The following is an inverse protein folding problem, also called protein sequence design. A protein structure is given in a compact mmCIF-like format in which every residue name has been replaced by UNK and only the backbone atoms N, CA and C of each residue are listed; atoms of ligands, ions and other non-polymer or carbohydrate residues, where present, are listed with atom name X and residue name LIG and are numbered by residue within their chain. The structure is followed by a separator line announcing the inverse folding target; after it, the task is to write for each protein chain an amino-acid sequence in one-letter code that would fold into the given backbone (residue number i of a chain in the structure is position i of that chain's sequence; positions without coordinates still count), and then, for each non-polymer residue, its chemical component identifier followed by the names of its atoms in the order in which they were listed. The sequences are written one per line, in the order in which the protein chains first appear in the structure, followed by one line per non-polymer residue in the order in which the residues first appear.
data_IF_193829779264
#
_entry.id   IF_193829779264
#
_cell.length_a   1.000
_cell.length_b   1.000
_cell.length_c   1.000
_cell.angle_alpha   90.00
_cell.angle_beta   90.00
_cell.angle_gamma   90.00
#
_symmetry.space_group_name_H-M   'P 1'
#
loop_
_entity.id
_entity.type
_entity.pdbx_description
1 polymer ?
#
# COMPACT_ATOMS: atom_id res chain seq x y z
N UNK A 1 6.01 -30.38 -37.19
CA UNK A 1 4.66 -29.23 -37.78
C UNK A 1 3.48 -29.56 -37.10
N UNK A 2 2.70 -30.87 -36.50
CA UNK A 2 1.67 -31.33 -36.16
C UNK A 2 1.32 -30.57 -34.36
N UNK A 3 2.67 -31.16 -33.56
CA UNK A 3 2.71 -30.77 -32.26
C UNK A 3 2.20 -28.65 -31.71
N UNK A 4 3.40 -28.29 -32.39
CA UNK A 4 3.34 -26.80 -32.19
C UNK A 4 2.32 -26.22 -32.82
N UNK A 5 1.56 -26.38 -33.53
CA UNK A 5 0.04 -25.90 -33.83
C UNK A 5 -0.84 -26.09 -33.10
N UNK A 6 -1.22 -27.20 -32.12
CA UNK A 6 -1.45 -27.51 -31.45
C UNK A 6 -1.52 -26.70 -30.07
N UNK A 7 -0.28 -26.26 -29.82
CA UNK A 7 0.34 -25.74 -28.73
C UNK A 7 0.02 -24.02 -28.43
N UNK A 8 0.11 -23.54 -30.19
CA UNK A 8 -0.48 -22.38 -30.47
C UNK A 8 -1.55 -22.18 -30.36
N UNK A 9 -2.86 -23.31 -30.63
CA UNK A 9 -4.38 -22.94 -30.66
C UNK A 9 -5.08 -23.00 -29.43
N UNK A 10 -3.94 -24.30 -28.49
CA UNK A 10 -4.32 -23.92 -26.88
C UNK A 10 -4.34 -22.85 -26.51
N UNK A 11 -3.41 -22.04 -26.60
CA UNK A 11 -2.89 -20.92 -26.16
C UNK A 11 -3.50 -19.62 -26.31
N UNK A 12 -4.16 -19.64 -27.28
CA UNK A 12 -5.31 -18.57 -28.01
C UNK A 12 -6.07 -18.85 -27.48
N UNK A 13 -7.12 -20.46 -27.40
CA UNK A 13 -7.86 -20.77 -26.86
C UNK A 13 -8.43 -20.15 -25.32
N UNK A 14 -6.72 -19.85 -24.52
CA UNK A 14 -6.87 -19.71 -23.07
C UNK A 14 -7.08 -18.10 -23.08
N UNK A 15 -6.35 -17.25 -24.46
CA UNK A 15 -6.32 -16.08 -24.49
C UNK A 15 -7.98 -15.75 -24.82
N UNK A 16 -8.95 -16.72 -25.20
CA UNK A 16 -9.69 -16.15 -25.79
C UNK A 16 -11.09 -16.30 -24.77
N UNK A 17 -10.58 -17.07 -24.31
CA UNK A 17 -11.19 -17.12 -22.53
C UNK A 17 -11.10 -16.39 -21.55
N UNK A 18 -9.83 -15.53 -21.26
CA UNK A 18 -9.44 -15.14 -20.69
C UNK A 18 -10.19 -13.52 -20.56
N UNK A 19 -10.27 -13.33 -22.25
CA UNK A 19 -11.22 -11.94 -22.57
C UNK A 19 -12.50 -12.31 -22.62
N UNK A 20 -12.77 -13.36 -22.82
CA UNK A 20 -14.46 -13.19 -22.82
C UNK A 20 -14.72 -13.71 -21.05
N UNK A 21 -13.79 -13.89 -20.36
CA UNK A 21 -13.93 -13.19 -18.65
C UNK A 21 -14.38 -11.89 -18.05
N UNK A 22 -14.06 -10.79 -18.75
CA UNK A 22 -14.42 -9.33 -18.23
C UNK A 22 -15.24 -8.85 -19.29
N UNK A 23 -16.50 -8.54 -18.84
CA UNK A 23 -17.31 -7.35 -19.48
C UNK A 23 -18.63 -8.56 -19.56
N UNK A 24 -19.23 -8.95 -18.46
CA UNK A 24 -20.59 -8.85 -18.70
C UNK A 24 -21.04 -7.35 -17.87
N UNK A 25 -21.13 -6.40 -18.55
CA UNK A 25 -21.67 -5.10 -18.41
C UNK A 25 -22.93 -4.49 -18.20
N UNK A 26 -23.95 -4.93 -17.19
CA UNK A 26 -25.67 -4.42 -17.35
C UNK A 26 -25.38 -2.90 -17.34
N UNK A 27 -25.98 -2.02 -18.42
CA UNK A 27 -26.21 -0.73 -18.69
C UNK A 27 -27.24 -0.17 -17.76
N UNK A 28 -26.88 0.57 -16.80
CA UNK A 28 -27.30 1.65 -15.68
C UNK A 28 -26.12 3.07 -16.11
N UNK A 29 -27.15 3.64 -16.55
CA UNK A 29 -26.28 5.16 -17.53
C UNK A 29 -26.47 6.17 -15.44
N UNK A 30 -24.88 6.24 -15.37
CA UNK A 30 -24.29 7.51 -14.45
C UNK A 30 -23.00 8.22 -14.58
N UNK A 31 -23.72 9.71 -15.59
CA UNK A 31 -22.39 10.23 -15.63
C UNK A 31 -21.08 10.40 -15.40
N UNK A 32 -19.96 9.71 -15.35
CA UNK A 32 -18.54 9.77 -14.71
C UNK A 32 -17.56 10.66 -15.62
N UNK A 33 -17.98 12.22 -15.70
CA UNK A 33 -16.94 12.89 -16.02
C UNK A 33 -15.21 12.13 -16.67
N UNK A 34 -14.78 12.31 -17.84
CA UNK A 34 -14.14 11.83 -18.59
C UNK A 34 -13.11 12.36 -18.26
N UNK A 35 -12.15 12.18 -17.33
CA UNK A 35 -10.78 12.63 -16.92
C UNK A 35 -10.14 12.26 -18.11
N UNK A 36 -9.69 12.56 -19.33
CA UNK A 36 -8.45 12.29 -20.55
C UNK A 36 -7.18 12.05 -19.50
N UNK A 37 -6.73 10.57 -20.05
CA UNK A 37 -5.41 10.28 -19.26
C UNK A 37 -4.25 10.41 -20.90
N UNK A 38 -4.30 11.38 -20.36
CA UNK A 38 -2.64 11.69 -21.05
C UNK A 38 -1.64 11.52 -20.14
N UNK A 39 -1.10 9.95 -20.87
CA UNK A 39 0.38 10.28 -20.02
C UNK A 39 1.45 10.84 -20.61
N UNK A 40 1.42 11.26 -19.29
CA UNK A 40 2.48 12.04 -19.21
C UNK A 40 3.68 11.22 -18.60
N UNK A 41 4.40 10.69 -18.86
CA UNK A 41 5.68 10.00 -18.61
C UNK A 41 6.58 11.33 -17.67
N UNK A 42 6.16 12.08 -16.20
CA UNK A 42 6.83 12.64 -15.76
C UNK A 42 7.48 11.56 -14.66
N UNK A 43 8.88 11.03 -15.25
CA UNK A 43 9.62 10.84 -14.11
C UNK A 43 10.07 12.49 -13.23
N UNK A 44 9.32 12.71 -12.00
CA UNK A 44 9.80 13.45 -11.22
C UNK A 44 10.33 12.49 -9.78
N UNK A 45 11.03 12.51 -9.12
CA UNK A 45 11.64 12.03 -8.38
C UNK A 45 10.46 12.34 -7.31
N UNK A 46 10.10 11.46 -6.71
CA UNK A 46 9.02 11.19 -5.81
C UNK A 46 9.56 11.49 -4.30
N UNK A 47 9.99 12.61 -3.82
CA UNK A 47 10.22 12.77 -2.68
C UNK A 47 8.98 11.77 -1.78
N UNK A 48 9.86 11.22 -1.09
CA UNK A 48 8.98 10.39 0.08
C UNK A 48 8.43 11.56 1.39
N UNK A 49 8.96 12.09 1.28
CA UNK A 49 8.63 13.08 2.43
C UNK A 49 7.24 13.71 2.07
N UNK A 50 6.79 14.18 0.76
CA UNK A 50 5.11 14.08 0.72
C UNK A 50 4.43 13.01 -0.74
N UNK A 51 4.31 11.85 -0.23
CA UNK A 51 3.54 10.94 -0.85
C UNK A 51 2.58 10.69 -0.03
N UNK A 52 1.41 11.61 0.02
CA UNK A 52 -0.06 11.06 0.40
C UNK A 52 -1.03 10.28 -0.27
N UNK A 53 -1.11 9.06 0.34
CA UNK A 53 -1.77 7.86 -0.19
C UNK A 53 -3.03 7.92 0.03
N UNK A 54 -4.15 6.97 -0.60
CA UNK A 54 -5.63 7.33 -0.26
C UNK A 54 -5.65 6.98 1.21
N UNK A 55 -6.85 7.82 1.58
CA UNK A 55 -7.20 7.27 3.10
C UNK A 55 -7.55 6.27 3.73
N UNK A 56 -7.33 5.42 4.26
CA UNK A 56 -7.30 4.30 4.32
C UNK A 56 -6.66 2.81 3.63
N UNK A 57 -6.04 3.19 2.56
CA UNK A 57 -5.07 2.54 1.60
C UNK A 57 -4.63 1.54 2.68
N UNK A 58 -3.86 0.41 2.44
CA UNK A 58 -3.27 -0.27 2.56
C UNK A 58 -1.60 0.25 2.42
N UNK A 59 -1.78 0.70 1.64
CA UNK A 59 -0.09 1.67 0.71
C UNK A 59 0.25 3.10 2.03
N UNK A 60 -0.70 3.37 2.70
CA UNK A 60 -0.46 4.04 3.69
C UNK A 60 0.53 3.50 4.84
N UNK A 61 0.83 2.35 4.53
CA UNK A 61 1.88 1.34 5.51
C UNK A 61 3.16 2.11 4.82
N UNK A 62 3.20 2.47 3.79
CA UNK A 62 4.50 2.67 3.15
C UNK A 62 5.28 4.00 3.94
N UNK A 63 4.40 5.27 4.70
CA UNK A 63 4.40 6.38 5.79
C UNK A 63 5.55 6.06 6.90
N UNK A 64 4.92 4.45 7.24
CA UNK A 64 6.14 3.91 8.54
C UNK A 64 7.38 3.74 8.09
N UNK A 65 7.75 3.29 7.05
CA UNK A 65 8.80 3.10 6.57
C UNK A 65 9.87 3.51 7.12
N UNK A 66 9.96 4.98 7.60
CA UNK A 66 10.88 5.61 7.92
C UNK A 66 10.81 5.84 9.40
N UNK A 67 10.08 5.13 10.00
CA UNK A 67 10.38 4.51 11.52
C UNK A 67 11.76 3.19 11.31
N UNK A 68 11.47 2.30 10.34
CA UNK A 68 12.42 1.16 10.17
C UNK A 68 13.72 1.62 10.58
N UNK A 69 14.18 2.85 10.22
CA UNK A 69 15.47 3.34 10.60
C UNK A 69 15.85 3.49 11.72
N UNK A 70 14.61 3.67 12.86
CA UNK A 70 14.99 3.82 14.33
C UNK A 70 14.85 2.13 14.74
N UNK A 71 14.23 1.23 14.39
CA UNK A 71 14.42 0.07 14.19
C UNK A 71 15.96 -0.72 14.54
N UNK A 72 16.94 -0.11 13.44
CA UNK A 72 18.16 -0.91 13.04
C UNK A 72 19.13 -0.31 14.21
N UNK A 73 18.78 0.86 14.45
CA UNK A 73 19.63 1.48 15.58
C UNK A 73 19.59 1.17 17.35
N UNK A 74 18.03 1.02 17.43
CA UNK A 74 17.43 1.58 18.96
C UNK A 74 17.07 0.03 19.11
N UNK A 75 16.65 -0.92 18.69
CA UNK A 75 16.32 -2.02 18.50
C UNK A 75 17.34 -3.70 18.72
N UNK A 76 17.61 -4.34 19.84
CA UNK A 76 16.23 -4.36 21.30
C UNK A 76 17.11 -3.67 21.99
N UNK A 77 15.43 -2.93 22.63
CA UNK A 77 16.21 -2.16 23.83
C UNK A 77 15.64 -2.31 24.97
N UNK A 78 15.91 -1.77 26.36
CA UNK A 78 15.27 -1.95 27.54
C UNK A 78 14.87 -0.84 27.82
N UNK A 79 13.09 -0.19 28.55
CA UNK A 79 12.48 0.77 28.96
C UNK A 79 13.39 1.79 29.77
N UNK A 80 13.51 2.97 29.33
CA UNK A 80 14.03 3.72 29.85
C UNK A 80 13.70 5.11 30.04
N UNK A 81 13.68 6.45 30.36
CA UNK A 81 13.78 7.40 30.55
C UNK A 81 14.40 8.26 28.91
N UNK A 82 15.26 7.84 28.72
CA UNK A 82 16.48 8.00 27.05
C UNK A 82 15.53 7.31 26.00
N UNK A 83 14.80 6.08 26.21
CA UNK A 83 14.25 4.98 25.46
C UNK A 83 12.99 4.46 25.60
N UNK A 84 11.92 5.95 26.13
CA UNK A 84 10.50 5.22 26.67
C UNK A 84 9.58 4.42 25.43
N UNK A 85 10.14 4.77 24.05
CA UNK A 85 8.87 3.50 23.32
C UNK A 85 10.03 2.00 22.54
N UNK A 86 10.48 1.63 23.93
CA UNK A 86 11.24 -0.06 23.62
C UNK A 86 9.77 -0.99 22.85
N UNK A 87 8.90 -0.83 23.39
CA UNK A 87 7.56 -1.12 23.02
C UNK A 87 7.20 -1.21 21.52
N UNK A 88 7.47 -0.16 20.73
CA UNK A 88 7.18 -0.11 19.11
C UNK A 88 8.19 -1.10 18.28
N UNK A 89 9.19 -1.77 19.34
CA UNK A 89 10.12 -2.79 18.88
C UNK A 89 9.48 -4.04 17.90
N UNK A 90 8.68 -4.23 18.65
CA UNK A 90 7.46 -5.74 18.36
C UNK A 90 7.18 -5.35 16.68
N UNK A 91 7.14 -4.04 16.44
CA UNK A 91 6.39 -3.67 15.19
C UNK A 91 7.91 -3.60 14.28
N UNK A 92 9.14 -4.00 14.32
CA UNK A 92 10.13 -3.76 13.90
C UNK A 92 9.95 -5.33 12.65
N UNK A 93 9.77 -5.80 13.05
CA UNK A 93 9.27 -7.28 12.20
C UNK A 93 8.42 -7.51 11.06
N UNK A 94 7.74 -6.26 10.53
CA UNK A 94 7.00 -5.78 9.56
C UNK A 94 7.86 -4.96 8.85
N UNK A 95 9.07 -4.13 9.27
CA UNK A 95 9.84 -3.51 8.06
C UNK A 95 10.39 -4.17 6.90
N UNK A 96 10.47 -5.40 6.76
CA UNK A 96 10.56 -6.12 5.50
C UNK A 96 9.75 -5.82 4.71
N UNK A 97 7.97 -5.58 4.91
CA UNK A 97 7.06 -4.87 3.50
C UNK A 97 7.42 -4.09 3.00
N UNK A 98 8.52 -3.33 3.69
CA UNK A 98 8.85 -1.58 2.75
C UNK A 98 9.22 -2.26 1.37
N UNK A 99 10.64 -2.86 1.42
CA UNK A 99 10.97 -3.30 0.46
C UNK A 99 10.58 -4.66 -0.73
N UNK A 100 9.45 -4.43 0.14
CA UNK A 100 8.81 -5.78 -0.64
C UNK A 100 7.55 -5.45 -1.15
N UNK A 101 7.27 -4.35 -0.73
CA UNK A 101 5.48 -3.97 -1.15
C UNK A 101 5.49 -2.65 -1.50
N UNK A 102 6.31 -1.55 -0.70
CA UNK A 102 6.11 -0.22 -0.81
C UNK A 102 7.06 0.76 -2.35
N UNK A 103 8.12 0.10 -2.46
CA UNK A 103 8.89 0.21 -3.55
C UNK A 103 8.20 -0.29 -5.13
N UNK A 104 7.74 -1.32 -4.66
CA UNK A 104 7.19 -2.23 -6.36
C UNK A 104 6.01 -2.21 -6.33
N UNK A 105 5.19 -2.13 -5.64
CA UNK A 105 3.51 -2.59 -6.06
C UNK A 105 2.55 -1.05 -5.39
N UNK A 106 3.12 0.19 -4.27
CA UNK A 106 2.67 0.67 -3.79
C UNK A 106 2.74 2.15 -4.68
N UNK A 107 2.27 2.80 -5.65
CA UNK A 107 2.26 4.26 -5.81
C UNK A 107 1.20 5.19 -5.30
N UNK A 108 1.59 6.49 -4.76
CA UNK A 108 0.27 7.31 -4.20
C UNK A 108 -0.19 7.79 -5.60
N UNK A 109 -1.61 7.25 -5.69
CA UNK A 109 -2.73 7.78 -6.26
C UNK A 109 -2.66 6.50 -7.19
N UNK A 110 -2.00 5.78 -7.15
CA UNK A 110 -2.28 4.26 -7.73
C UNK A 110 -3.29 3.35 -7.42
N UNK A 111 -3.31 2.56 -8.51
CA UNK A 111 -4.90 1.82 -8.68
C UNK A 111 -5.18 1.07 -7.66
N UNK A 112 -3.52 0.19 -7.20
CA UNK A 112 -4.21 -0.74 -5.48
C UNK A 112 -4.46 0.39 -4.33
N UNK A 113 -3.09 1.50 -4.35
CA UNK A 113 -3.63 2.72 -3.56
C UNK A 113 -5.38 3.18 -3.13
N UNK A 114 -5.83 3.38 -4.47
CA UNK A 114 -7.12 3.84 -3.63
C UNK A 114 -8.16 2.60 -4.63
N UNK A 115 -7.80 1.16 -4.60
CA UNK A 115 -8.82 0.09 -4.60
C UNK A 115 -8.89 -0.35 -2.88
N UNK A 116 -7.40 -0.56 -2.56
CA UNK A 116 -7.27 -1.03 -1.07
C UNK A 116 -7.96 -0.12 -0.54
N UNK A 117 -7.46 1.29 -0.14
CA UNK A 117 -8.55 2.16 0.78
C UNK A 117 -9.97 2.19 0.26
N UNK A 118 -10.73 2.11 -0.49
CA UNK A 118 -12.17 1.53 -0.64
C UNK A 118 -12.55 0.40 -0.40
N UNK A 119 -12.02 -0.86 0.33
CA UNK A 119 -11.81 -2.14 0.38
C UNK A 119 -11.75 -2.19 2.20
N UNK A 120 -10.49 -1.77 2.44
CA UNK A 120 -10.22 -2.53 3.85
C UNK A 120 -11.12 -1.75 5.02
N UNK A 121 -11.91 -1.42 5.11
CA UNK A 121 -13.21 -1.26 5.85
C UNK A 121 -14.06 -2.31 5.86
N UNK A 122 -13.67 -3.74 4.87
CA UNK A 122 -14.37 -4.81 4.67
C UNK A 122 -13.81 -6.15 4.96
N UNK A 123 -12.57 -5.29 5.81
CA UNK A 123 -11.55 -6.69 5.87
C UNK A 123 -11.65 -7.34 7.41
N UNK A 124 -12.54 -8.92 7.55
CA UNK A 124 -12.97 -8.85 8.77
C UNK A 124 -12.32 -9.81 9.82
N UNK A 125 -10.75 -9.32 9.59
CA UNK A 125 -9.80 -9.37 10.56
C UNK A 125 -8.92 -7.65 10.97
N UNK A 126 -9.68 -6.54 10.17
CA UNK A 126 -9.01 -5.52 11.01
C UNK A 126 -9.81 -4.97 11.49
N UNK A 127 -9.40 -4.69 13.23
CA UNK A 127 -10.14 -4.00 14.03
C UNK A 127 -10.05 -2.49 13.91
N UNK A 128 -10.68 -1.36 13.62
CA UNK A 128 -10.28 -0.56 13.20
C UNK A 128 -9.89 0.23 14.52
N UNK A 129 -10.82 0.45 15.36
CA UNK A 129 -11.39 0.94 16.76
C UNK A 129 -10.26 0.76 17.73
N UNK A 130 -9.29 -0.44 17.25
CA UNK A 130 -8.22 -0.98 18.42
C UNK A 130 -6.88 -0.09 17.83
N UNK A 131 -6.54 -0.31 16.58
CA UNK A 131 -5.33 0.14 15.72
C UNK A 131 -5.66 1.78 15.91
N UNK A 132 -6.91 2.35 15.99
CA UNK A 132 -7.18 4.20 16.04
C UNK A 132 -6.92 4.44 17.30
N UNK A 133 -7.25 3.37 18.55
CA UNK A 133 -6.98 4.27 19.55
C UNK A 133 -5.65 3.77 20.17
N UNK A 134 -4.63 3.08 19.54
CA UNK A 134 -3.20 2.47 19.76
C UNK A 134 -2.27 4.41 19.01
N UNK A 135 -2.80 4.39 18.09
CA UNK A 135 -2.30 5.72 16.84
C UNK A 135 -2.34 6.68 17.87
N UNK A 136 -4.06 7.26 18.20
CA UNK A 136 -3.74 8.20 19.27
C UNK A 136 -2.97 8.48 20.72
N UNK A 137 -2.72 6.85 21.15
CA UNK A 137 -2.34 7.08 22.42
C UNK A 137 -0.70 7.78 22.18
N UNK A 138 -0.23 7.48 21.09
CA UNK A 138 1.10 7.57 20.23
C UNK A 138 1.49 8.87 19.95
N UNK A 139 -0.09 10.03 19.46
CA UNK A 139 0.28 10.58 19.33
C UNK A 139 0.85 12.56 19.36
N UNK A 140 0.73 12.44 20.44
CA UNK A 140 1.32 13.41 21.32
C UNK A 140 3.02 13.40 21.51
N UNK A 141 3.36 12.18 21.29
CA UNK A 141 4.91 11.67 21.27
C UNK A 141 5.64 11.94 19.88
N UNK A 142 4.89 11.36 19.02
CA UNK A 142 5.01 11.62 17.89
C UNK A 142 5.38 12.98 17.32
N UNK A 143 4.27 13.88 17.15
CA UNK A 143 4.10 14.88 17.22
C UNK A 143 5.36 16.41 17.77
N UNK A 144 5.72 15.91 18.91
CA UNK A 144 7.17 16.20 19.46
C UNK A 144 7.95 16.15 18.92
N UNK A 145 8.16 14.80 18.30
CA UNK A 145 9.52 14.28 17.52
C UNK A 145 9.78 14.23 16.13
N UNK A 146 8.30 14.87 15.55
CA UNK A 146 8.58 15.22 14.08
C UNK A 146 9.38 15.43 13.25
N UNK A 147 10.22 16.61 13.83
CA UNK A 147 11.90 16.89 13.33
C UNK A 147 12.70 16.66 13.10
N UNK A 148 12.83 15.15 13.77
CA UNK A 148 14.07 14.46 14.37
C UNK A 148 13.63 12.99 13.42
N UNK A 149 12.39 12.95 13.09
CA UNK A 149 12.43 11.40 12.13
C UNK A 149 11.75 12.11 10.62
#
# INVERSE_FOLDING_TARGET
MKLSVLLSLSLVMMALFVMRGHCAQSEEEEEIDTVTVEDTENDESVDPEKVEYAKGSICQYCSYCKFCKLCDQDCPCTRSKTQPNCDMCKYCKFCYLCSAFCDTVCSAGGILDRVSASIVNSLPSFNKEEVDGDIDAVKYWIDKKKDEL
#
